data_IF_988454675826
#
_entry.id   IF_988454675826
#
_cell.length_a   1.000
_cell.length_b   1.000
_cell.length_c   1.000
_cell.angle_alpha   90.00
_cell.angle_beta   90.00
_cell.angle_gamma   90.00
#
_symmetry.space_group_name_H-M   'P 1'
#
loop_
_entity.id
_entity.type
_entity.pdbx_description
1 polymer ?
#
# COMPACT_ATOMS: atom_id res chain seq x y z
N UNK A 1 7.49 4.19 27.03
CA UNK A 1 7.48 2.72 26.21
C UNK A 1 9.41 2.39 26.44
N UNK A 2 9.12 1.34 26.65
CA UNK A 2 10.67 0.45 27.20
C UNK A 2 11.08 0.67 25.95
N UNK A 3 12.59 0.83 25.69
CA UNK A 3 13.56 1.09 25.15
C UNK A 3 13.64 -0.51 24.00
N UNK A 4 13.42 -2.06 25.15
CA UNK A 4 13.71 -2.81 24.43
C UNK A 4 12.67 -3.47 23.63
N UNK A 5 11.26 -3.28 23.79
CA UNK A 5 9.99 -3.42 23.28
C UNK A 5 9.94 -2.53 22.21
N UNK A 6 10.64 -1.20 22.25
CA UNK A 6 10.63 -0.54 21.02
C UNK A 6 11.52 -1.11 19.59
N UNK A 7 12.77 -1.81 20.25
CA UNK A 7 13.61 -2.20 19.33
C UNK A 7 13.01 -3.45 18.75
N UNK A 8 12.23 -3.98 19.56
CA UNK A 8 11.95 -5.53 19.60
C UNK A 8 10.52 -5.23 18.10
N UNK A 9 9.81 -4.67 18.12
CA UNK A 9 8.75 -3.92 17.56
C UNK A 9 9.85 -3.42 16.19
N UNK A 10 10.56 -2.55 16.00
CA UNK A 10 11.61 -2.68 15.19
C UNK A 10 12.04 -4.25 14.47
N UNK A 11 12.55 -4.64 14.97
CA UNK A 11 13.20 -6.18 14.65
C UNK A 11 11.85 -6.78 13.91
N UNK A 12 11.29 -6.66 14.24
CA UNK A 12 9.51 -8.15 13.96
C UNK A 12 9.19 -6.94 12.31
N UNK A 13 9.49 -5.54 12.40
CA UNK A 13 8.91 -4.99 11.28
C UNK A 13 9.99 -4.92 9.86
N UNK A 14 10.95 -5.24 10.20
CA UNK A 14 12.55 -5.56 9.75
C UNK A 14 12.32 -6.80 8.91
N UNK A 15 11.83 -7.83 9.76
CA UNK A 15 12.19 -9.27 9.14
C UNK A 15 10.94 -9.40 8.63
N UNK A 16 9.93 -8.93 8.97
CA UNK A 16 8.27 -8.79 7.84
C UNK A 16 8.56 -8.34 6.80
N UNK A 17 9.51 -7.20 6.68
CA UNK A 17 9.94 -6.64 5.24
C UNK A 17 11.26 -7.18 4.71
N UNK A 18 11.59 -7.98 5.33
CA UNK A 18 12.77 -8.68 4.52
C UNK A 18 12.05 -10.33 3.94
N UNK A 19 11.32 -10.62 4.85
CA UNK A 19 10.66 -11.50 4.08
C UNK A 19 9.81 -11.37 3.30
N UNK A 20 8.89 -10.61 3.11
CA UNK A 20 8.13 -10.06 1.79
C UNK A 20 9.27 -9.89 0.54
N UNK A 21 10.29 -9.19 0.69
CA UNK A 21 11.47 -9.11 -0.05
C UNK A 21 12.12 -10.42 -1.16
N UNK A 22 12.68 -11.37 0.41
CA UNK A 22 12.84 -12.75 -0.34
C UNK A 22 11.55 -13.44 -1.17
N UNK A 23 10.40 -12.93 -0.86
CA UNK A 23 9.57 -14.05 -1.66
C UNK A 23 9.53 -13.53 -2.49
N UNK A 24 10.08 -12.38 -3.25
CA UNK A 24 10.06 -11.53 -4.61
C UNK A 24 8.38 -11.57 -5.66
N UNK A 25 7.41 -12.30 -5.03
CA UNK A 25 6.12 -12.18 -5.19
C UNK A 25 5.79 -12.70 -3.85
N UNK A 26 4.91 -11.42 -2.69
CA UNK A 26 4.01 -12.19 -2.19
C UNK A 26 2.93 -12.34 -3.48
N UNK A 27 2.88 -13.40 -3.84
CA UNK A 27 1.38 -13.77 -4.29
C UNK A 27 0.23 -13.49 -3.58
N UNK A 28 -0.18 -12.69 -3.32
CA UNK A 28 -1.28 -12.36 -2.94
C UNK A 28 -2.46 -13.03 -3.16
N UNK A 29 -2.40 -14.34 -2.29
CA UNK A 29 -3.41 -15.09 -2.38
C UNK A 29 -5.12 -15.17 -2.85
N UNK A 30 -4.75 -14.54 -4.25
CA UNK A 30 -6.32 -14.22 -4.50
C UNK A 30 -6.64 -12.40 -4.70
N UNK A 31 -5.57 -11.70 -3.99
CA UNK A 31 -6.03 -10.04 -4.89
C UNK A 31 -5.16 -9.57 -5.73
N UNK A 32 -5.35 -9.67 -6.98
CA UNK A 32 -4.79 -9.51 -8.30
C UNK A 32 -6.16 -8.40 -8.85
N UNK A 33 -5.59 -7.09 -8.61
CA UNK A 33 -6.43 -5.90 -9.87
C UNK A 33 -6.83 -6.49 -11.67
N UNK A 34 -7.30 -6.25 -11.59
CA UNK A 34 -7.23 -6.01 -13.11
C UNK A 34 -6.41 -5.12 -14.20
N UNK A 35 -5.50 -4.37 -13.82
CA UNK A 35 -4.61 -3.52 -13.68
C UNK A 35 -2.84 -3.91 -12.91
N UNK A 36 -2.81 -5.07 -12.76
CA UNK A 36 -1.93 -5.85 -12.45
C UNK A 36 -1.13 -5.00 -10.64
N UNK A 37 -2.31 -4.45 -10.36
CA UNK A 37 -1.68 -4.26 -8.54
C UNK A 37 -2.18 -5.50 -7.90
N UNK A 38 -1.04 -5.68 -7.23
CA UNK A 38 -1.10 -6.43 -5.68
C UNK A 38 -1.43 -5.97 -4.52
N UNK A 39 -2.35 -5.83 -4.12
CA UNK A 39 -2.78 -5.78 -2.39
C UNK A 39 -2.52 -7.00 -1.48
N UNK A 40 -1.91 -7.09 -0.23
CA UNK A 40 -2.17 -7.75 0.57
C UNK A 40 -1.92 -6.62 1.77
N UNK A 41 -2.87 -7.45 2.81
CA UNK A 41 -3.50 -6.99 3.99
C UNK A 41 -2.45 -7.29 4.99
N UNK A 42 -1.60 -6.64 5.70
CA UNK A 42 -0.39 -7.67 7.04
C UNK A 42 -1.24 -7.19 8.12
N UNK A 43 -1.87 -5.99 8.12
CA UNK A 43 -2.50 -6.14 9.92
C UNK A 43 -3.99 -4.82 9.23
N UNK A 44 -5.29 -5.34 9.65
CA UNK A 44 -6.22 -5.35 10.02
C UNK A 44 -6.83 -4.73 11.66
N UNK A 45 -6.27 -3.80 11.92
CA UNK A 45 -6.82 -3.38 13.57
C UNK A 45 -7.80 -2.20 13.79
N UNK A 46 -8.47 -1.94 14.89
CA UNK A 46 -9.35 -0.77 14.74
C UNK A 46 -8.49 0.28 14.80
N UNK A 47 -7.43 0.32 15.47
CA UNK A 47 -6.07 1.42 15.97
C UNK A 47 -5.67 1.49 14.22
N UNK A 48 -4.67 0.95 13.93
CA UNK A 48 -4.47 1.16 12.47
C UNK A 48 -4.97 -0.12 11.04
N UNK A 49 -4.49 -0.04 10.01
CA UNK A 49 -4.12 -0.94 8.90
C UNK A 49 -3.30 -1.17 7.74
N UNK A 50 -2.26 -2.17 8.19
CA UNK A 50 -0.70 -2.07 7.18
C UNK A 50 -1.20 -3.13 5.97
N UNK A 51 -0.16 -2.67 4.87
CA UNK A 51 -0.93 -3.51 3.99
C UNK A 51 0.40 -3.13 3.14
N UNK A 52 1.05 -4.37 2.20
CA UNK A 52 2.04 -4.50 1.17
C UNK A 52 1.26 -4.36 -0.15
N UNK A 53 1.91 -3.60 -1.06
CA UNK A 53 1.29 -3.47 -2.70
C UNK A 53 2.90 -4.06 -3.48
N UNK A 54 2.42 -4.64 -4.15
CA UNK A 54 3.38 -5.28 -5.39
C UNK A 54 2.62 -4.24 -7.04
N UNK A 55 3.48 -4.01 -7.43
CA UNK A 55 2.85 -3.42 -8.95
C UNK A 55 3.88 -3.89 -9.66
N UNK A 56 3.47 -4.74 -10.85
CA UNK A 56 4.52 -5.41 -11.84
C UNK A 56 5.08 -4.38 -12.47
N UNK A 57 4.20 -3.80 -12.91
CA UNK A 57 4.70 -3.14 -14.45
C UNK A 57 4.37 -1.24 -14.50
N UNK A 58 5.55 -0.24 -14.58
CA UNK A 58 5.04 0.74 -14.81
C UNK A 58 3.30 1.16 -15.37
N UNK A 59 3.06 0.35 -16.65
CA UNK A 59 2.04 0.04 -17.20
C UNK A 59 0.52 -0.41 -16.72
N UNK A 60 0.54 -0.52 -15.47
CA UNK A 60 -0.53 -0.77 -14.55
C UNK A 60 -1.02 0.50 -14.47
N UNK A 61 -0.65 1.42 -14.85
CA UNK A 61 -1.24 2.93 -14.17
C UNK A 61 -1.83 3.46 -12.82
N UNK A 62 -2.44 4.54 -12.32
CA UNK A 62 -2.50 4.58 -11.04
C UNK A 62 -3.46 3.56 -10.51
N UNK A 63 -3.59 3.18 -9.09
CA UNK A 63 -5.01 2.90 -8.30
C UNK A 63 -6.13 3.86 -8.31
N UNK A 64 -7.17 3.68 -7.99
CA UNK A 64 -8.15 3.81 -7.93
C UNK A 64 -8.16 5.37 -7.09
N UNK A 65 -8.77 6.54 -7.59
CA UNK A 65 -9.00 7.68 -6.58
C UNK A 65 -10.16 7.68 -5.72
N UNK A 66 -9.09 7.88 -4.31
CA UNK A 66 -10.34 7.56 -2.90
C UNK A 66 -9.45 8.90 -1.81
N UNK A 67 -10.74 8.77 -0.54
CA UNK A 67 -10.63 9.38 0.11
C UNK A 67 -10.33 8.49 1.67
N UNK A 68 -9.71 8.90 2.29
CA UNK A 68 -9.72 8.46 3.44
C UNK A 68 -10.18 9.90 4.37
N UNK A 69 -10.94 9.51 5.22
CA UNK A 69 -12.50 10.34 5.58
C UNK A 69 -11.71 11.22 6.95
N UNK A 70 -11.12 9.96 8.00
CA UNK A 70 -10.65 10.02 9.46
C UNK A 70 -9.03 9.97 9.21
N UNK A 71 -8.30 8.77 8.22
CA UNK A 71 -7.17 8.46 8.25
C UNK A 71 -6.03 9.11 7.62
N UNK A 72 -4.87 9.33 8.12
CA UNK A 72 -3.57 9.90 7.77
C UNK A 72 -2.99 8.26 6.69
N UNK A 73 -2.87 8.59 5.82
CA UNK A 73 -1.81 7.21 5.16
C UNK A 73 -0.49 7.52 4.54
N UNK A 74 -0.09 6.49 5.27
CA UNK A 74 2.02 6.86 5.42
C UNK A 74 1.99 5.93 3.60
N UNK A 75 2.48 6.03 2.95
CA UNK A 75 3.31 5.00 1.84
C UNK A 75 4.42 5.48 1.94
N UNK A 76 5.11 3.97 2.32
CA UNK A 76 6.58 3.86 2.12
C UNK A 76 7.00 2.94 1.11
N UNK A 77 7.80 3.85 -0.09
CA UNK A 77 8.60 3.07 -1.18
C UNK A 77 9.46 2.05 -0.66
N UNK A 78 9.46 0.71 -1.24
CA UNK A 78 10.58 -0.41 -0.25
C UNK A 78 10.98 -0.24 -1.31
N UNK A 79 10.44 -0.82 -2.81
CA UNK A 79 11.22 -0.76 -4.44
C UNK A 79 10.61 0.07 -5.52
N UNK A 80 11.41 0.64 -6.37
CA UNK A 80 10.69 1.05 -7.56
C UNK A 80 10.80 2.90 -7.01
N UNK A 81 9.62 3.26 -7.56
CA UNK A 81 8.85 4.39 -7.50
C UNK A 81 7.23 4.78 -7.70
N UNK A 82 7.07 5.77 -7.33
CA UNK A 82 5.29 6.25 -7.24
C UNK A 82 5.51 7.65 -7.30
N UNK A 83 5.08 8.02 -8.62
CA UNK A 83 4.26 9.32 -8.27
C UNK A 83 2.95 9.57 -7.32
N UNK A 84 3.02 10.82 -6.47
CA UNK A 84 2.14 10.57 -5.70
C UNK A 84 1.05 11.78 -5.79
N UNK A 85 -0.28 11.77 -6.79
CA UNK A 85 -1.18 12.70 -7.10
C UNK A 85 -2.05 13.35 -5.57
N UNK A 86 -2.47 14.12 -5.43
CA UNK A 86 -3.35 14.89 -4.28
C UNK A 86 -4.33 15.98 -4.93
N UNK A 87 -5.51 15.82 -4.74
CA UNK A 87 -5.98 17.00 -5.47
C UNK A 87 -5.92 17.09 -7.10
N UNK A 88 -6.17 16.28 -7.80
CA UNK A 88 -5.92 15.93 -9.24
C UNK A 88 -4.27 16.96 -9.91
N UNK A 89 -3.51 17.20 -8.91
CA UNK A 89 -1.79 17.17 -8.85
C UNK A 89 -0.91 16.50 -8.63
N UNK A 90 -0.09 16.62 -9.86
CA UNK A 90 1.41 15.37 -9.21
C UNK A 90 2.70 16.33 -8.16
N UNK A 91 2.52 15.89 -6.60
CA UNK A 91 2.78 16.96 -5.34
C UNK A 91 4.45 15.80 -5.42
N UNK A 92 4.66 14.93 -5.34
CA UNK A 92 5.53 14.33 -4.99
C UNK A 92 6.22 12.72 -5.54
N UNK A 93 8.17 12.89 -6.09
CA UNK A 93 8.18 11.36 -6.38
C UNK A 93 8.48 10.87 -5.56
N UNK A 94 8.11 9.79 -4.88
CA UNK A 94 8.36 8.63 -3.70
C UNK A 94 9.35 7.96 -4.64
N UNK A 95 10.52 7.73 -4.13
CA UNK A 95 11.67 6.61 -3.95
C UNK A 95 11.85 5.61 -3.07
N UNK A 96 12.15 4.67 -3.30
CA UNK A 96 12.74 3.62 -2.78
C UNK A 96 13.39 4.22 -1.42
N UNK A 97 12.58 4.23 -0.16
CA UNK A 97 13.08 4.70 1.03
C UNK A 97 12.53 5.81 1.46
N UNK A 98 11.63 6.61 0.66
CA UNK A 98 10.52 7.37 1.27
C UNK A 98 9.61 7.25 1.47
N UNK A 99 9.22 8.29 2.47
CA UNK A 99 7.96 8.27 2.69
C UNK A 99 6.58 9.42 2.61
N UNK A 100 5.69 8.96 2.04
CA UNK A 100 4.86 10.19 1.58
C UNK A 100 3.25 10.03 2.65
N UNK A 101 3.01 10.97 3.04
CA UNK A 101 1.50 11.21 3.50
C UNK A 101 0.72 12.19 3.12
N UNK A 102 -0.52 11.39 3.29
CA UNK A 102 -1.89 11.66 2.39
C UNK A 102 -2.46 12.29 4.00
N UNK A 103 -2.80 13.03 4.01
CA UNK A 103 -3.69 14.03 5.08
C UNK A 103 -5.29 13.33 4.76
N UNK A 104 -5.96 13.09 6.17
CA UNK A 104 -7.57 12.86 6.06
C UNK A 104 -8.19 13.99 5.18
N UNK A 105 -9.07 13.51 4.34
CA UNK A 105 -10.30 14.09 3.37
C UNK A 105 -9.24 14.57 2.17
N UNK A 106 -7.91 14.68 2.29
CA UNK A 106 -7.33 14.57 0.94
C UNK A 106 -7.98 13.56 -0.51
N UNK A 107 -8.07 14.25 -1.71
CA UNK A 107 -8.72 13.33 -2.71
C UNK A 107 -7.48 12.71 -3.38
N UNK A 108 -7.16 11.61 -3.35
CA UNK A 108 -5.44 11.26 -3.72
C UNK A 108 -5.74 9.95 -4.72
N UNK A 109 -4.26 9.74 -5.29
CA UNK A 109 -3.94 8.38 -5.91
C UNK A 109 -2.48 8.58 -5.83
N UNK A 110 -1.88 7.81 -6.64
CA UNK A 110 -0.77 7.15 -7.18
C UNK A 110 -0.36 6.02 -7.72
N UNK A 111 0.62 6.58 -8.80
CA UNK A 111 0.91 5.77 -9.82
C UNK A 111 2.13 5.18 -9.81
N UNK A 112 2.41 4.33 -10.21
CA UNK A 112 3.88 3.49 -10.48
C UNK A 112 5.25 4.56 -11.37
N UNK A 113 5.92 4.71 -11.25
CA UNK A 113 6.82 5.61 -12.43
C UNK A 113 7.85 3.89 -12.69
N UNK A 114 8.54 2.90 -12.13
CA UNK A 114 8.99 2.10 -12.73
C UNK A 114 8.24 0.61 -12.62
N UNK A 115 8.72 -0.01 -13.00
CA UNK A 115 8.32 -2.01 -13.41
C UNK A 115 8.69 -2.17 -11.74
N UNK A 116 7.81 -3.49 -11.43
CA UNK A 116 8.68 -4.33 -10.07
C UNK A 116 8.54 -3.18 -8.47
N UNK A 117 7.80 -2.14 -8.30
CA UNK A 117 7.47 -1.31 -7.39
C UNK A 117 6.39 -1.78 -6.55
N UNK A 118 7.24 -1.73 -5.36
CA UNK A 118 7.14 -2.50 -3.65
C UNK A 118 6.78 -1.01 -2.69
N UNK A 119 5.32 -0.98 -1.87
CA UNK A 119 5.43 -0.30 -1.50
C UNK A 119 4.65 -0.88 -0.03
N UNK A 120 4.41 -0.17 0.82
CA UNK A 120 3.87 -0.61 2.68
C UNK A 120 3.17 0.64 2.77
N UNK A 121 1.58 0.83 2.55
CA UNK A 121 0.38 1.77 3.14
C UNK A 121 0.55 1.80 4.87
N UNK A 122 0.37 2.53 5.46
CA UNK A 122 -0.05 2.56 6.93
C UNK A 122 -1.40 3.31 6.89
N UNK A 123 -2.33 3.28 7.26
CA UNK A 123 -3.80 4.09 8.01
C UNK A 123 -3.73 4.23 9.21
N UNK A 124 -4.11 5.34 9.60
CA UNK A 124 -4.09 5.68 11.30
C UNK A 124 -5.06 6.72 11.43
N UNK A 125 -6.01 6.55 12.03
CA UNK A 125 -7.02 5.28 12.55
C UNK A 125 -7.05 4.27 11.40
N UNK A 126 -7.59 2.83 11.15
CA UNK A 126 -8.02 2.09 10.46
C UNK A 126 -9.05 2.62 9.56
N UNK A 127 -9.07 2.39 8.53
CA UNK A 127 -10.13 2.99 7.96
C UNK A 127 -11.27 2.17 6.92
N UNK A 128 -12.01 2.41 7.18
CA UNK A 128 -13.24 1.12 6.62
C UNK A 128 -13.58 1.52 4.91
N UNK A 129 -12.99 2.37 4.81
CA UNK A 129 -12.87 2.72 3.04
C UNK A 129 -11.59 1.70 2.59
N UNK A 130 -10.74 1.55 3.50
CA UNK A 130 -9.17 0.65 3.01
C UNK A 130 -10.26 -0.86 2.33
N UNK A 131 -10.67 -1.52 3.82
CA UNK A 131 -11.63 -2.83 3.55
C UNK A 131 -12.61 -2.76 2.61
N UNK A 132 -13.16 -1.94 1.83
CA UNK A 132 -14.01 -1.74 0.57
C UNK A 132 -13.31 -1.70 -0.42
N UNK A 133 -11.95 -1.19 -0.03
CA UNK A 133 -11.42 -1.46 -1.44
C UNK A 133 -10.46 -2.27 -1.79
N UNK A 134 -10.21 -3.29 -0.77
CA UNK A 134 -10.16 -4.77 -0.83
C UNK A 134 -10.78 -5.48 -0.96
N UNK A 135 -11.84 -5.00 -1.08
CA UNK A 135 -13.52 -6.20 -0.68
C UNK A 135 -13.82 -6.14 -2.73
N UNK A 136 -13.88 -5.04 -2.83
CA UNK A 136 -13.96 -4.51 -4.67
C UNK A 136 -12.65 -4.86 -5.39
N UNK A 137 -11.35 -5.43 -4.98
CA UNK A 137 -10.26 -5.68 -5.57
C UNK A 137 -10.54 -7.36 -5.51
N UNK A 138 -10.53 -8.20 -4.31
CA UNK A 138 -11.22 -9.44 -4.36
C UNK A 138 -12.30 -9.83 -5.34
N UNK A 139 -13.63 -9.09 -5.57
CA UNK A 139 -14.73 -9.72 -6.22
C UNK A 139 -14.21 -9.31 -7.94
N UNK A 140 -13.45 -8.30 -8.17
CA UNK A 140 -12.83 -8.19 -9.28
C UNK A 140 -12.23 -9.73 -10.00
N UNK A 141 -11.07 -10.13 -9.08
CA UNK A 141 -10.71 -11.21 -9.18
C UNK A 141 -11.29 -12.19 -9.35
N UNK A 142 -12.93 -12.52 -8.22
CA UNK A 142 -13.14 -13.90 -8.57
C UNK A 142 -14.16 -13.62 -10.02
N UNK A 143 -14.54 -12.61 -10.19
CA UNK A 143 -15.23 -12.23 -11.39
C UNK A 143 -14.26 -13.22 -12.95
N UNK A 144 -12.99 -12.64 -12.52
CA UNK A 144 -12.24 -12.96 -13.97
C UNK A 144 -11.81 -14.61 -13.90
N UNK A 145 -11.96 -15.12 -13.05
CA UNK A 145 -11.58 -16.43 -12.70
C UNK A 145 -12.81 -17.32 -12.77
N UNK A 146 -13.85 -17.45 -12.63
CA UNK A 146 -15.18 -17.77 -12.98
C UNK A 146 -15.51 -17.74 -14.52
#
# INVERSE_FOLDING_TARGET
MDTMKKLQNIQAVQKSIDDLLEIGSLGLKGVQSTNQWMLEPLHQGKSCSVGFVHIATRDAGPCQEHIHAEAKEYLIVVTGSVMLNINGQDVRLLKAGDCGVVQPGELHYSRPMEDDTKLIYACIPADAGMDSLIESMEKKYVRRNN
#
